data_IF_082164077626
#
_entry.id   IF_082164077626
#
_cell.length_a   1.000
_cell.length_b   1.000
_cell.length_c   1.000
_cell.angle_alpha   90.00
_cell.angle_beta   90.00
_cell.angle_gamma   90.00
#
_symmetry.space_group_name_H-M   'P 1'
#
loop_
_entity.id
_entity.type
_entity.pdbx_description
1 polymer ?
#
# COMPACT_ATOMS: atom_id res chain seq x y z
N UNK A 1 -38.77 -6.14 28.69
CA UNK A 1 -38.04 -7.48 28.63
C UNK A 1 -38.42 -8.01 26.85
N UNK A 2 -39.35 -7.98 26.31
CA UNK A 2 -38.99 -8.38 24.42
C UNK A 2 -39.25 -7.04 23.74
N UNK A 3 -39.62 -5.96 24.11
CA UNK A 3 -39.63 -4.68 23.74
C UNK A 3 -38.04 -4.08 23.35
N UNK A 4 -37.37 -4.73 24.58
CA UNK A 4 -35.89 -4.17 24.78
C UNK A 4 -35.27 -4.91 23.92
N UNK A 5 -35.11 -6.62 23.78
CA UNK A 5 -34.58 -7.00 22.63
C UNK A 5 -34.84 -6.75 21.42
N UNK A 6 -36.17 -6.41 20.60
CA UNK A 6 -36.40 -5.93 19.98
C UNK A 6 -35.96 -4.50 19.25
N UNK A 7 -35.26 -3.66 20.05
CA UNK A 7 -34.67 -2.53 19.80
C UNK A 7 -33.21 -2.66 19.87
N UNK A 8 -32.60 -3.37 20.73
CA UNK A 8 -31.40 -3.71 21.10
C UNK A 8 -30.08 -4.92 19.53
N UNK A 9 -31.14 -5.57 19.51
CA UNK A 9 -30.54 -6.55 18.43
C UNK A 9 -30.83 -5.80 16.84
N UNK A 10 -31.20 -4.55 16.83
CA UNK A 10 -30.84 -4.25 15.07
C UNK A 10 -29.45 -3.48 15.66
N UNK A 11 -29.35 -2.84 16.77
CA UNK A 11 -28.62 -1.92 16.97
C UNK A 11 -27.05 -2.32 16.97
N UNK A 12 -26.84 -3.74 17.69
CA UNK A 12 -25.86 -4.67 17.89
C UNK A 12 -25.52 -4.94 16.93
N UNK A 13 -26.03 -5.67 15.41
CA UNK A 13 -26.03 -5.84 14.36
C UNK A 13 -25.42 -5.09 13.92
N UNK A 14 -25.80 -4.11 13.66
CA UNK A 14 -25.31 -2.27 13.00
C UNK A 14 -23.82 -2.15 13.48
N UNK A 15 -23.81 -2.65 14.68
CA UNK A 15 -22.55 -2.27 15.62
C UNK A 15 -20.89 -3.17 15.11
N UNK A 16 -21.65 -4.60 14.98
CA UNK A 16 -21.45 -5.81 14.04
C UNK A 16 -20.69 -5.54 12.82
N UNK A 17 -21.45 -4.96 11.68
CA UNK A 17 -21.35 -4.71 10.49
C UNK A 17 -20.32 -3.40 10.10
N UNK A 18 -20.63 -2.73 11.45
CA UNK A 18 -19.46 -1.64 11.70
C UNK A 18 -17.68 -2.11 11.89
N UNK A 19 -17.86 -2.83 13.02
CA UNK A 19 -16.64 -3.37 13.37
C UNK A 19 -15.94 -4.65 12.05
N UNK A 20 -17.14 -5.24 11.27
CA UNK A 20 -16.15 -5.84 10.11
C UNK A 20 -15.60 -5.21 9.23
N UNK A 21 -16.41 -3.84 8.88
CA UNK A 21 -16.17 -2.88 7.88
C UNK A 21 -14.78 -2.15 8.26
N UNK A 22 -14.80 -1.59 9.61
CA UNK A 22 -13.21 -1.31 10.21
C UNK A 22 -11.80 -2.33 10.49
N UNK A 23 -12.66 -3.79 10.39
CA UNK A 23 -11.75 -4.31 10.04
C UNK A 23 -10.97 -4.54 9.14
N UNK A 24 -12.20 -4.41 7.74
CA UNK A 24 -11.46 -4.58 6.59
C UNK A 24 -10.74 -3.80 5.91
N UNK A 25 -11.14 -2.40 6.53
CA UNK A 25 -10.12 -1.40 6.22
C UNK A 25 -8.85 -1.46 6.93
N UNK A 26 -8.69 -1.84 7.87
CA UNK A 26 -6.86 -2.17 8.49
C UNK A 26 -6.74 -3.05 7.90
N UNK A 27 -6.96 -3.91 7.58
CA UNK A 27 -6.92 -5.21 6.58
C UNK A 27 -6.04 -4.80 5.34
N UNK A 28 -6.73 -4.01 5.31
CA UNK A 28 -6.28 -3.20 3.45
C UNK A 28 -5.07 -2.44 3.34
N UNK A 29 -5.18 -1.48 4.56
CA UNK A 29 -4.31 -0.73 4.99
C UNK A 29 -2.73 -1.58 5.53
N UNK A 30 -2.93 -2.90 6.46
CA UNK A 30 -2.36 -3.73 6.90
C UNK A 30 -1.11 -4.09 5.48
N UNK A 31 -1.90 -4.59 4.11
CA UNK A 31 -1.75 -5.14 3.40
C UNK A 31 -0.94 -4.18 2.08
N UNK A 32 -1.38 -2.76 2.04
CA UNK A 32 -0.37 -1.84 1.51
C UNK A 32 1.05 -1.23 2.02
N UNK A 33 0.94 -1.14 3.59
CA UNK A 33 1.92 -1.51 4.19
C UNK A 33 3.45 -2.35 4.33
N UNK A 34 2.57 -3.75 4.00
CA UNK A 34 3.51 -4.77 3.92
C UNK A 34 3.97 -4.95 2.30
N UNK A 35 3.35 -4.55 1.21
CA UNK A 35 3.46 -4.70 0.05
C UNK A 35 4.57 -3.67 -0.09
N UNK A 36 4.54 -1.95 0.63
CA UNK A 36 5.49 -1.26 0.37
C UNK A 36 6.62 -1.35 1.10
N UNK A 37 6.88 -2.15 2.04
CA UNK A 37 8.11 -2.55 2.75
C UNK A 37 8.48 -4.08 2.16
N UNK A 38 8.31 -4.79 1.49
CA UNK A 38 8.80 -6.05 0.61
C UNK A 38 9.17 -4.65 -0.83
N UNK A 39 8.49 -3.87 -1.11
CA UNK A 39 8.93 -3.65 -2.70
C UNK A 39 10.08 -2.63 -2.15
N UNK A 40 10.18 -1.87 -1.27
CA UNK A 40 11.74 -1.37 -0.96
C UNK A 40 12.79 -2.14 -0.03
N UNK A 41 12.54 -3.40 -0.20
CA UNK A 41 13.41 -4.45 0.15
C UNK A 41 14.00 -5.07 -1.22
N UNK A 42 12.88 -4.87 -1.87
CA UNK A 42 13.44 -5.71 -3.26
C UNK A 42 13.76 -4.20 -4.31
N UNK A 43 13.91 -2.91 -3.84
CA UNK A 43 14.75 -2.11 -4.58
C UNK A 43 15.95 -1.80 -3.99
N UNK A 44 16.03 -2.14 -2.59
CA UNK A 44 17.79 -1.91 -1.90
C UNK A 44 18.63 -2.66 -2.17
N UNK A 45 18.43 -3.89 -2.93
CA UNK A 45 19.55 -4.90 -3.37
C UNK A 45 19.00 -4.67 -4.85
N UNK A 46 18.64 -3.65 -5.60
CA UNK A 46 19.16 -2.92 -6.95
C UNK A 46 20.24 -2.73 -7.36
N UNK A 47 20.89 -2.97 -8.36
CA UNK A 47 22.10 -2.50 -9.17
C UNK A 47 22.14 -0.99 -9.59
N UNK A 48 20.85 -0.77 -9.86
CA UNK A 48 21.26 0.91 -10.34
C UNK A 48 19.38 1.17 -10.05
N UNK A 49 19.59 2.62 -10.40
CA UNK A 49 17.95 3.67 -9.44
C UNK A 49 16.90 2.82 -10.87
N UNK A 50 17.21 2.75 -11.69
CA UNK A 50 15.94 2.00 -12.88
C UNK A 50 15.82 1.04 -12.64
N UNK A 51 16.89 -0.10 -12.17
CA UNK A 51 16.30 -1.54 -11.89
C UNK A 51 15.71 -1.75 -10.22
N UNK A 52 15.57 -0.61 -9.55
CA UNK A 52 15.40 -0.17 -8.45
C UNK A 52 13.62 0.10 -8.57
N UNK A 53 13.36 0.89 -9.22
CA UNK A 53 12.14 1.16 -9.55
C UNK A 53 11.70 0.16 -10.74
N UNK A 54 11.87 -0.51 -11.41
CA UNK A 54 11.56 -1.79 -11.71
C UNK A 54 11.05 -3.24 -11.02
N UNK A 55 11.91 -3.16 -10.09
CA UNK A 55 11.75 -4.26 -8.41
C UNK A 55 10.80 -3.95 -7.74
N UNK A 56 10.72 -2.36 -7.69
CA UNK A 56 9.54 -2.26 -6.51
C UNK A 56 8.19 -2.27 -7.47
N UNK A 57 7.92 -1.52 -8.22
CA UNK A 57 7.12 -1.71 -8.97
C UNK A 57 6.42 -3.45 -9.42
N UNK A 58 7.61 -4.49 -9.52
CA UNK A 58 7.02 -6.06 -10.00
C UNK A 58 6.90 -6.42 -8.65
N UNK A 59 7.29 -6.24 -7.53
CA UNK A 59 6.98 -6.29 -6.00
C UNK A 59 5.65 -5.93 -5.39
N UNK A 60 5.84 -5.08 -5.52
CA UNK A 60 4.03 -4.27 -5.17
C UNK A 60 3.16 -4.84 -5.97
N UNK A 61 2.92 -4.95 -7.16
CA UNK A 61 2.30 -5.73 -8.08
C UNK A 61 1.79 -6.63 -7.60
N UNK A 62 3.07 -7.73 -7.69
CA UNK A 62 2.92 -9.06 -6.82
C UNK A 62 2.32 -9.33 -5.66
N UNK A 63 2.88 -8.94 -4.56
CA UNK A 63 2.21 -8.20 -3.10
C UNK A 63 0.65 -7.93 -2.98
N UNK A 64 0.17 -7.13 -4.30
CA UNK A 64 -0.65 -6.74 -4.49
C UNK A 64 -1.95 -7.07 -5.56
N UNK A 65 -1.57 -8.24 -6.08
CA UNK A 65 -2.11 -9.27 -7.50
C UNK A 65 -3.91 -9.56 -6.47
N UNK A 66 -3.65 -9.66 -5.89
CA UNK A 66 -4.53 -10.73 -5.17
C UNK A 66 -6.38 -9.59 -4.28
N UNK A 67 -5.53 -8.03 -4.49
CA UNK A 67 -6.17 -7.18 -3.80
C UNK A 67 -7.44 -6.46 -4.65
N UNK A 68 -8.57 -6.97 -4.84
CA UNK A 68 -9.45 -6.86 -5.90
C UNK A 68 -10.28 -5.44 -5.08
N UNK A 69 -9.84 -4.94 -4.06
CA UNK A 69 -9.92 -3.43 -3.67
C UNK A 69 -9.39 -2.17 -3.80
N UNK A 70 -8.28 -2.46 -4.64
CA UNK A 70 -7.76 -1.21 -4.79
C UNK A 70 -7.82 -1.55 -6.42
N UNK A 71 -8.64 -0.39 -6.98
CA UNK A 71 -9.40 0.24 -8.11
C UNK A 71 -8.55 1.18 -9.07
N UNK A 72 -8.13 0.08 -9.95
CA UNK A 72 -7.18 0.88 -11.01
C UNK A 72 -5.60 0.07 -11.34
N UNK A 73 -5.78 -0.84 -9.77
CA UNK A 73 -4.42 -1.09 -9.50
C UNK A 73 -3.34 -0.31 -9.03
N UNK A 74 -2.20 -1.10 -8.29
CA UNK A 74 -1.40 0.28 -6.93
C UNK A 74 -0.23 0.65 -8.22
N UNK A 75 -0.43 1.86 -7.74
CA UNK A 75 0.04 3.32 -8.28
C UNK A 75 1.48 3.11 -7.30
N UNK A 76 2.70 3.18 -7.63
CA UNK A 76 4.07 2.84 -7.10
C UNK A 76 5.13 3.59 -7.62
N UNK A 77 5.40 4.46 -6.03
CA UNK A 77 6.34 6.04 -6.63
C UNK A 77 7.76 5.75 -5.98
N UNK A 78 8.64 5.62 -6.54
CA UNK A 78 10.09 4.93 -5.81
C UNK A 78 11.13 6.41 -5.78
N UNK A 79 11.15 6.68 -4.62
CA UNK A 79 12.24 7.37 -4.45
C UNK A 79 14.05 7.22 -4.57
N UNK A 80 14.49 7.51 -5.63
CA UNK A 80 15.98 7.23 -5.89
C UNK A 80 16.77 8.50 -6.16
N UNK A 81 16.34 8.93 -5.42
CA UNK A 81 16.95 10.60 -4.89
C UNK A 81 18.45 10.71 -4.21
N UNK A 82 18.60 9.77 -3.16
CA UNK A 82 19.84 9.28 -2.51
C UNK A 82 19.95 8.08 -2.90
N UNK A 83 20.52 8.05 -4.05
CA UNK A 83 21.06 6.93 -4.78
C UNK A 83 22.66 6.42 -4.61
N UNK A 84 23.51 6.24 -3.72
CA UNK A 84 24.10 5.71 -3.76
C UNK A 84 24.69 4.94 -2.19
N UNK A 85 26.22 4.42 -2.46
CA UNK A 85 26.23 3.14 -1.37
C UNK A 85 26.02 3.70 0.02
N UNK A 86 25.15 3.40 0.76
CA UNK A 86 24.82 3.37 2.30
C UNK A 86 23.49 5.15 2.44
N UNK A 87 23.49 5.04 0.91
CA UNK A 87 21.96 6.09 0.99
C UNK A 87 20.97 5.33 0.97
N UNK A 88 19.68 5.91 0.45
CA UNK A 88 18.04 5.14 0.70
C UNK A 88 17.51 5.04 -0.40
N UNK A 89 16.43 4.45 -0.39
CA UNK A 89 15.55 4.15 -1.44
C UNK A 89 13.92 4.34 -0.41
N UNK A 90 13.28 4.99 -1.01
CA UNK A 90 12.18 4.94 -0.41
C UNK A 90 10.91 4.28 -1.60
N UNK A 91 9.41 3.62 -1.00
CA UNK A 91 8.64 3.19 -1.88
C UNK A 91 7.39 3.72 -1.37
N UNK A 92 6.89 4.28 -2.11
CA UNK A 92 5.02 4.80 -1.64
C UNK A 92 3.89 3.89 -2.91
N UNK A 93 3.13 3.34 -1.97
CA UNK A 93 2.27 2.52 -3.07
C UNK A 93 1.14 3.75 -2.46
N UNK A 94 -0.20 3.93 -3.24
CA UNK A 94 -0.98 4.41 -3.28
C UNK A 94 -2.41 3.36 -4.30
N UNK A 95 -3.27 3.27 -3.58
CA UNK A 95 -4.39 2.64 -4.11
C UNK A 95 -5.53 2.93 -3.54
N UNK A 96 -6.45 3.71 -4.75
CA UNK A 96 -7.79 4.08 -4.68
C UNK A 96 -9.10 2.48 -4.42
N UNK A 97 -9.34 2.49 -3.13
CA UNK A 97 -10.88 1.34 -3.13
C UNK A 97 -12.03 2.72 -2.84
N UNK A 98 -12.82 1.48 -3.68
CA UNK A 98 -14.15 1.72 -4.00
C UNK A 98 -14.88 1.59 -3.08
N UNK A 99 -15.43 2.51 -2.00
CA UNK A 99 -16.62 2.29 -0.94
C UNK A 99 -18.20 2.34 -2.11
N UNK A 100 -18.18 1.98 -2.97
CA UNK A 100 -19.26 1.90 -3.88
C UNK A 100 -20.68 1.08 -2.76
N UNK A 101 -20.11 -0.16 -2.27
CA UNK A 101 -20.58 -1.26 -2.04
C UNK A 101 -21.15 -0.48 -0.75
N UNK A 102 -20.24 0.20 0.05
CA UNK A 102 -20.87 1.01 1.39
C UNK A 102 -21.63 2.50 1.36
N UNK A 103 -22.23 2.64 0.03
CA UNK A 103 -23.03 3.80 -0.21
C UNK A 103 -24.48 3.80 0.30
N UNK A 104 -25.03 2.48 0.68
CA UNK A 104 -26.45 2.03 1.87
C UNK A 104 -25.81 2.65 3.24
N UNK A 105 -25.10 2.79 3.15
CA UNK A 105 -24.67 3.06 4.87
C UNK A 105 -23.35 4.60 4.36
N UNK A 106 -24.36 5.75 3.43
CA UNK A 106 -23.60 6.80 3.41
C UNK A 106 -22.08 6.98 3.59
N UNK A 107 -21.72 6.36 2.40
CA UNK A 107 -20.39 6.41 2.59
C UNK A 107 -19.84 6.80 1.33
N UNK A 108 -20.60 7.90 0.28
CA UNK A 108 -19.79 7.96 -1.25
C UNK A 108 -18.43 7.97 -1.28
N UNK A 109 -17.89 7.21 -2.35
CA UNK A 109 -16.75 7.95 -3.15
C UNK A 109 -16.04 6.54 -2.88
N UNK A 110 -14.30 7.38 -3.56
CA UNK A 110 -13.01 6.45 -3.24
C UNK A 110 -12.51 6.72 -2.17
N UNK A 111 -11.61 6.04 -1.30
CA UNK A 111 -10.63 6.20 -0.21
C UNK A 111 -9.27 5.60 -0.68
N UNK A 112 -8.61 6.66 -0.53
CA UNK A 112 -7.41 6.77 -1.15
C UNK A 112 -6.59 5.82 0.31
N UNK A 113 -5.95 4.81 0.28
CA UNK A 113 -4.93 4.31 0.81
C UNK A 113 -3.74 4.65 0.33
N UNK A 114 -2.42 4.66 1.24
CA UNK A 114 -0.72 5.24 1.36
C UNK A 114 -0.46 4.07 2.52
N UNK A 115 0.49 3.58 1.62
CA UNK A 115 1.76 3.03 2.47
C UNK A 115 2.69 3.44 2.16
N UNK A 116 3.94 3.71 3.01
CA UNK A 116 5.65 4.22 2.97
C UNK A 116 6.42 3.54 3.77
N UNK A 117 7.37 3.40 2.48
CA UNK A 117 8.58 2.22 3.35
C UNK A 117 10.03 2.86 3.03
N UNK A 118 10.70 2.71 3.62
CA UNK A 118 12.57 3.35 3.20
C UNK A 118 13.36 2.06 3.99
N UNK A 119 14.60 2.15 3.03
CA UNK A 119 15.32 1.15 3.39
C UNK A 119 16.66 1.52 3.01
N UNK A 120 17.98 1.91 3.60
CA UNK A 120 19.07 1.66 3.61
C UNK A 120 19.36 0.43 1.91
N UNK A 121 20.48 1.67 1.02
CA UNK A 121 21.15 0.85 0.18
C UNK A 121 22.10 0.31 0.14
N UNK A 122 22.31 -1.24 -0.19
CA UNK A 122 23.23 -1.99 0.21
C UNK A 122 25.05 -1.33 -0.45
N UNK A 123 26.36 -1.13 0.41
CA UNK A 123 27.40 -0.40 -0.03
C UNK A 123 27.91 -1.39 -0.84
N UNK A 124 27.41 -2.98 -0.54
CA UNK A 124 28.65 -3.86 -1.59
C UNK A 124 28.17 -4.22 -2.77
N UNK A 125 26.69 -4.00 -3.09
CA UNK A 125 26.09 -4.44 -4.29
C UNK A 125 26.22 -3.15 -4.78
N UNK A 126 25.76 -1.58 -4.64
CA UNK A 126 26.17 -0.87 -5.56
C UNK A 126 26.87 -0.61 -6.27
N UNK A 127 26.84 -0.72 -7.69
CA UNK A 127 27.72 -0.08 -8.59
C UNK A 127 26.75 0.90 -9.41
N UNK A 128 27.73 2.35 -9.09
CA UNK A 128 27.50 3.66 -9.32
C UNK A 128 27.32 3.72 -10.71
N UNK A 129 26.76 3.20 -11.89
CA UNK A 129 26.86 3.63 -13.36
C UNK A 129 25.68 4.25 -13.48
N UNK A 130 24.46 4.77 -13.42
CA UNK A 130 23.90 5.53 -13.57
C UNK A 130 24.11 7.42 -13.32
N UNK A 131 25.25 7.56 -13.29
CA UNK A 131 25.26 9.05 -13.82
C UNK A 131 24.06 9.30 -14.75
N UNK A 132 22.98 10.06 -13.65
CA UNK A 132 22.16 10.01 -15.54
C UNK A 132 22.79 12.07 -15.42
N UNK A 133 23.93 12.28 -16.38
CA UNK A 133 24.56 13.16 -16.99
C UNK A 133 23.75 13.17 -18.62
N UNK A 134 22.41 13.19 -18.77
CA UNK A 134 21.85 13.53 -20.13
C UNK A 134 20.67 14.68 -20.27
N UNK A 135 21.13 15.60 -20.35
CA UNK A 135 20.23 17.44 -21.18
C UNK A 135 20.07 17.97 -19.73
#
# INVERSE_FOLDING_TARGET
>A
MSLEMVLVTPIFVAFLLFLAAAGRMVDAQSQVDGAARDAVRAASIARSAPSAQAFAAETAAAGLRNSRWCAGGPSVVTDVSDWRPGGRVGVTITCDVDLGDLSFIGLPGTKRLQGDAVAPIDTFTFRGTDTGDGE
#
